data_IF_112523062508
#
_entry.id   IF_112523062508
#
_cell.length_a   1.000
_cell.length_b   1.000
_cell.length_c   1.000
_cell.angle_alpha   90.00
_cell.angle_beta   90.00
_cell.angle_gamma   90.00
#
_symmetry.space_group_name_H-M   'P 1'
#
loop_
_entity.id
_entity.type
_entity.pdbx_description
1 polymer ?
#
# COMPACT_ATOMS: atom_id res chain seq x y z
N UNK A 1 -12.07 -6.06 -2.91
CA UNK A 1 -11.99 -4.84 -2.51
C UNK A 1 -10.31 -4.55 -2.43
N UNK A 2 -9.94 -3.11 -2.35
CA UNK A 2 -8.78 -2.63 -2.35
C UNK A 2 -8.57 -1.74 -1.27
N UNK A 3 -7.03 -1.86 -0.44
CA UNK A 3 -6.80 -1.00 0.75
C UNK A 3 -6.13 -0.17 0.58
N UNK A 4 -6.52 1.10 1.11
CA UNK A 4 -5.26 2.39 0.94
C UNK A 4 -4.68 2.66 2.57
N UNK A 5 -3.53 2.25 2.84
CA UNK A 5 -2.61 2.54 4.31
C UNK A 5 -2.21 4.39 4.12
N UNK A 6 -2.10 5.20 4.94
CA UNK A 6 -1.80 6.33 4.75
C UNK A 6 -1.36 6.61 6.26
N UNK A 7 0.14 6.66 6.48
CA UNK A 7 0.21 7.12 8.07
C UNK A 7 0.93 8.40 8.00
N UNK A 8 1.26 9.00 7.07
CA UNK A 8 1.15 10.27 6.34
C UNK A 8 -0.01 10.83 5.72
N UNK A 9 -0.55 12.11 6.57
CA UNK A 9 -1.78 12.81 5.72
C UNK A 9 -1.47 13.49 4.08
N UNK A 10 -2.39 12.68 3.41
CA UNK A 10 -2.55 13.43 1.59
C UNK A 10 -3.34 13.62 1.18
N UNK A 11 -4.48 14.83 1.78
CA UNK A 11 -5.50 14.69 0.81
C UNK A 11 -5.56 14.42 -0.92
N UNK A 12 -4.63 14.85 -1.70
CA UNK A 12 -4.74 14.80 -2.93
C UNK A 12 -4.76 13.37 -3.66
N UNK A 13 -3.53 12.63 -2.73
CA UNK A 13 -3.42 11.42 -3.33
C UNK A 13 -4.35 10.23 -2.80
N UNK A 14 -4.78 10.57 -1.34
CA UNK A 14 -5.89 9.51 -1.11
C UNK A 14 -7.07 9.57 -1.84
N UNK A 15 -7.69 10.74 -1.99
CA UNK A 15 -8.69 10.94 -2.68
C UNK A 15 -8.74 10.87 -4.13
N UNK A 16 -7.43 10.65 -5.18
CA UNK A 16 -7.26 10.57 -6.28
C UNK A 16 -7.71 9.20 -6.07
N UNK A 17 -7.14 8.04 -5.40
CA UNK A 17 -6.57 6.71 -5.13
C UNK A 17 -7.88 6.01 -4.92
N UNK A 18 -9.00 6.66 -4.23
CA UNK A 18 -10.18 6.48 -3.60
C UNK A 18 -11.30 6.36 -4.78
N UNK A 19 -10.81 7.52 -6.02
CA UNK A 19 -11.77 7.82 -6.93
C UNK A 19 -11.16 6.77 -7.74
N UNK A 20 -10.35 6.46 -7.78
CA UNK A 20 -9.94 5.64 -9.25
C UNK A 20 -10.77 4.20 -9.18
N UNK A 21 -10.56 3.87 -8.05
CA UNK A 21 -11.20 2.44 -7.87
C UNK A 21 -12.63 2.60 -7.13
N UNK A 22 -13.03 3.77 -6.95
CA UNK A 22 -14.52 4.09 -7.01
C UNK A 22 -15.08 4.18 -8.14
N UNK A 23 -14.78 4.47 -9.21
CA UNK A 23 -14.97 4.62 -11.10
C UNK A 23 -14.39 3.27 -11.62
N UNK A 24 -14.11 2.40 -11.26
CA UNK A 24 -13.38 0.99 -11.43
C UNK A 24 -15.23 0.24 -10.68
N UNK A 25 -15.35 0.59 -10.00
CA UNK A 25 -16.47 0.03 -9.60
C UNK A 25 -16.76 -1.17 -8.60
N UNK A 26 -15.00 -0.50 -7.02
CA UNK A 26 -14.50 -1.45 -6.70
C UNK A 26 -14.56 -1.13 -5.43
N UNK A 27 -14.31 -1.72 -4.05
CA UNK A 27 -14.79 -1.53 -2.68
C UNK A 27 -13.35 -0.99 -2.24
N UNK A 28 -13.58 0.10 -1.17
CA UNK A 28 -12.20 0.41 -0.27
C UNK A 28 -12.30 -0.01 0.74
N UNK A 29 -11.16 -0.15 1.40
CA UNK A 29 -10.84 0.02 2.94
C UNK A 29 -9.70 1.08 3.37
N UNK A 30 -9.92 1.91 4.02
CA UNK A 30 -8.68 2.84 4.65
C UNK A 30 -8.27 2.48 6.00
N UNK A 31 -7.17 2.09 5.64
CA UNK A 31 -5.97 2.31 7.11
C UNK A 31 -4.99 3.30 7.56
N UNK A 32 -5.65 4.17 8.48
CA UNK A 32 -4.71 5.42 8.62
C UNK A 32 -3.66 5.10 9.78
N UNK A 33 -2.82 6.42 10.43
CA UNK A 33 -1.24 5.65 11.15
C UNK A 33 -1.86 4.90 12.09
N UNK A 34 -2.79 4.56 12.85
CA UNK A 34 -3.30 3.84 14.48
C UNK A 34 -3.89 2.64 13.17
N UNK A 35 -4.07 1.91 13.22
CA UNK A 35 -5.24 1.07 12.05
C UNK A 35 -4.95 -0.27 12.15
N UNK A 36 -3.63 -0.11 11.95
CA UNK A 36 -2.89 -1.59 11.57
C UNK A 36 -2.27 -2.03 12.88
N UNK A 37 -1.58 -3.28 13.46
CA UNK A 37 -1.37 -3.51 15.00
C UNK A 37 0.81 -3.37 14.40
N UNK A 38 0.62 -3.27 13.18
CA UNK A 38 2.09 -2.73 13.44
C UNK A 38 2.31 -1.82 14.50
N UNK A 39 1.40 -0.75 14.56
CA UNK A 39 1.55 0.00 16.16
C UNK A 39 1.99 -0.67 17.29
N UNK A 40 1.34 -1.90 17.66
CA UNK A 40 1.06 -2.49 18.45
C UNK A 40 2.02 -3.67 18.78
N UNK A 41 3.19 -3.99 18.00
CA UNK A 41 4.20 -4.77 17.86
C UNK A 41 3.99 -5.95 16.67
N UNK A 42 3.14 -6.15 16.00
CA UNK A 42 2.79 -6.91 14.71
C UNK A 42 3.58 -6.90 13.67
N UNK A 43 4.68 -7.63 13.06
CA UNK A 43 5.23 -7.69 12.57
C UNK A 43 4.89 -7.01 10.58
N UNK A 44 5.37 -6.23 10.00
CA UNK A 44 4.90 -6.11 8.71
C UNK A 44 4.71 -7.37 8.26
N UNK A 45 5.34 -8.41 8.11
CA UNK A 45 5.35 -9.41 7.44
C UNK A 45 4.02 -10.17 7.71
N UNK A 46 3.35 -10.47 8.79
CA UNK A 46 1.89 -10.90 9.26
C UNK A 46 1.24 -10.27 8.93
N UNK A 47 1.44 -8.54 9.39
CA UNK A 47 0.49 -8.10 8.43
C UNK A 47 -0.28 -7.96 6.97
N UNK A 48 1.09 -8.05 6.56
CA UNK A 48 1.22 -8.32 4.73
C UNK A 48 0.30 -9.91 4.44
N UNK A 49 0.37 -10.54 4.94
CA UNK A 49 0.07 -12.05 5.17
C UNK A 49 -1.56 -12.28 5.33
N UNK A 50 -1.86 -11.63 6.45
CA UNK A 50 -3.71 -11.07 6.40
C UNK A 50 -4.32 -10.15 5.04
N UNK A 51 -3.25 -9.54 5.14
CA UNK A 51 -3.91 -8.34 4.02
C UNK A 51 -3.79 -9.16 2.70
N UNK A 52 -3.46 -9.95 2.50
CA UNK A 52 -3.03 -10.71 0.65
C UNK A 52 -4.10 -11.79 0.85
N UNK A 53 -4.82 -12.11 2.37
CA UNK A 53 -5.91 -13.17 1.64
C UNK A 53 -7.00 -11.86 1.71
N UNK A 54 -7.44 -10.92 1.98
CA UNK A 54 -8.66 -10.28 2.44
C UNK A 54 -8.80 -9.32 0.83
N UNK A 55 -7.60 -8.68 0.88
CA UNK A 55 -7.69 -7.46 -0.50
C UNK A 55 -7.35 -7.94 -1.39
N UNK A 56 -7.43 -7.14 -2.59
CA UNK A 56 -6.64 -7.32 -4.41
C UNK A 56 -5.71 -6.30 -4.69
N UNK A 57 -5.55 -5.25 -3.84
CA UNK A 57 -4.60 -4.64 -3.69
C UNK A 57 -4.43 -3.57 -2.82
N UNK A 58 -3.23 -2.97 -2.31
CA UNK A 58 -2.94 -2.15 -1.19
C UNK A 58 -2.28 -0.73 -2.08
N UNK A 59 -2.98 0.46 -1.84
CA UNK A 59 -2.42 2.01 -2.08
C UNK A 59 -1.18 2.78 -0.87
N UNK A 60 -0.15 1.73 -0.70
CA UNK A 60 0.64 2.92 0.55
C UNK A 60 1.25 3.90 0.40
N UNK A 61 1.42 4.56 1.45
CA UNK A 61 2.08 5.66 1.86
C UNK A 61 2.62 5.77 3.24
N UNK A 62 3.36 5.18 3.26
CA UNK A 62 4.25 5.24 4.93
C UNK A 62 5.16 6.31 5.69
N UNK A 63 5.70 6.19 6.81
CA UNK A 63 6.18 6.91 7.83
C UNK A 63 8.21 6.45 7.76
N UNK A 64 7.46 5.19 7.71
CA UNK A 64 9.20 4.19 8.32
C UNK A 64 10.03 4.21 7.02
N UNK A 65 10.42 3.60 7.44
CA UNK A 65 11.54 3.30 6.26
C UNK A 65 11.18 2.51 4.82
N UNK A 66 11.74 2.47 3.56
CA UNK A 66 10.93 1.74 2.46
C UNK A 66 11.22 0.30 2.50
N UNK A 67 11.98 -0.13 3.01
CA UNK A 67 12.62 -1.63 3.67
C UNK A 67 11.36 -1.89 3.98
N UNK A 68 10.69 -1.53 5.06
CA UNK A 68 9.49 -2.20 5.51
C UNK A 68 8.38 -2.65 4.18
N UNK A 69 8.01 -1.42 4.13
CA UNK A 69 7.35 -1.50 2.55
C UNK A 69 7.48 -2.42 1.62
N UNK A 70 8.54 -2.71 1.01
CA UNK A 70 9.26 -3.26 0.43
C UNK A 70 9.07 -5.42 0.75
N UNK A 71 8.89 -5.35 2.42
CA UNK A 71 9.11 -6.30 2.93
C UNK A 71 7.58 -7.24 2.88
N UNK A 72 6.84 -6.09 3.05
CA UNK A 72 5.16 -6.65 3.02
C UNK A 72 5.04 -6.52 1.19
N UNK A 73 5.39 -5.62 0.05
CA UNK A 73 4.95 -5.92 -1.36
C UNK A 73 5.71 -7.32 -1.65
N UNK A 74 6.43 -7.95 -1.01
CA UNK A 74 6.78 -9.33 -1.28
C UNK A 74 5.85 -10.45 -0.99
N UNK A 75 5.20 -10.07 0.23
CA UNK A 75 4.16 -11.08 0.76
C UNK A 75 2.47 -10.77 0.17
N UNK A 76 2.68 -9.23 -0.12
CA UNK A 76 1.24 -9.30 -1.21
C UNK A 76 1.86 -8.20 -2.33
N UNK A 77 0.69 -9.14 -3.42
CA UNK A 77 1.03 -7.92 -4.73
C UNK A 77 -0.54 -8.15 -4.98
N UNK A 78 -0.94 -6.54 -5.47
CA UNK A 78 -0.33 -5.70 -5.90
C UNK A 78 -0.15 -4.48 -4.85
N UNK A 79 1.22 -4.24 -4.27
CA UNK A 79 1.40 -2.85 -3.94
C UNK A 79 1.67 -1.66 -4.58
N UNK A 80 0.69 -0.29 -4.32
CA UNK A 80 1.48 0.78 -5.10
C UNK A 80 2.23 1.58 -4.32
N UNK A 81 2.78 2.28 -4.23
CA UNK A 81 3.53 3.13 -3.47
C UNK A 81 2.99 4.69 -3.42
N UNK A 82 2.39 5.04 -2.83
CA UNK A 82 1.55 6.22 -3.16
C UNK A 82 2.73 7.45 -2.98
N UNK A 83 3.67 7.64 -2.80
CA UNK A 83 4.66 8.91 -2.95
C UNK A 83 5.52 9.02 -2.01
N UNK A 84 6.96 8.35 -2.04
CA UNK A 84 8.30 8.48 -1.38
C UNK A 84 8.70 9.77 -1.41
N UNK A 85 9.10 10.13 0.01
CA UNK A 85 9.79 11.70 0.06
C UNK A 85 10.88 12.36 -0.49
N UNK A 86 11.69 10.82 -0.46
CA UNK A 86 12.71 10.85 -1.25
C UNK A 86 12.90 10.43 -2.70
N UNK A 87 12.32 11.42 -3.15
CA UNK A 87 13.01 11.68 -5.08
C UNK A 87 13.50 12.86 -5.21
N UNK A 88 15.22 12.06 -5.26
CA UNK A 88 15.79 12.38 -6.19
C UNK A 88 17.34 11.62 -5.87
N UNK A 89 18.20 10.74 -6.62
CA UNK A 89 17.87 10.38 -8.09
C UNK A 89 18.32 8.75 -7.98
N UNK A 90 17.17 7.74 -7.73
CA UNK A 90 17.60 6.35 -8.19
C UNK A 90 15.93 5.84 -8.97
N UNK A 91 16.17 5.79 -10.29
CA UNK A 91 15.26 4.81 -10.58
C UNK A 91 14.91 3.26 -9.41
N UNK A 92 13.79 3.28 -9.26
CA UNK A 92 13.84 1.86 -8.34
C UNK A 92 12.72 1.32 -7.54
N UNK A 93 11.47 0.97 -8.83
CA UNK A 93 10.51 -0.21 -8.49
C UNK A 93 9.59 -0.10 -7.45
N UNK A 94 8.19 0.42 -7.17
CA UNK A 94 7.58 -0.65 -6.83
C UNK A 94 6.17 -0.56 -8.02
N UNK A 95 7.07 -0.83 -9.30
CA UNK A 95 6.01 -1.48 -10.63
C UNK A 95 5.60 -3.10 -9.72
N UNK A 96 5.27 -3.51 -9.02
CA UNK A 96 4.92 -5.27 -8.84
C UNK A 96 3.78 -5.47 -9.23
N UNK A 97 3.54 -5.83 -10.65
CA UNK A 97 2.76 -6.72 -11.26
C UNK A 97 3.38 -7.36 -12.49
N UNK A 98 3.87 -8.25 -11.61
CA UNK A 98 4.14 -9.34 -12.66
C UNK A 98 2.35 -9.38 -13.91
N UNK A 99 2.02 -8.47 -14.87
CA UNK A 99 0.76 -9.04 -15.64
C UNK A 99 1.06 -10.59 -15.94
N UNK A 100 0.41 -11.45 -15.51
CA UNK A 100 0.17 -12.57 -15.62
C UNK A 100 -0.20 -12.88 -17.77
N UNK A 101 0.72 -12.78 -17.82
CA UNK A 101 0.78 -13.35 -19.62
C UNK A 101 0.09 -14.44 -19.61
N UNK A 102 -1.29 -13.88 -20.55
CA UNK A 102 -1.97 -15.56 -20.17
C UNK A 102 -2.95 -15.09 -21.18
#
# INVERSE_FOLDING_TARGET
MFGTLFTKTSTRTRTAFSMAVMKLGGDLIGFGPNDLQTNTGEPWEDTARVLGCMLDGLFARTAGPLADLCVFARLFSPVVNAMLEEEYPTQGICDLAPIPAG
#
